data_IF_706683588840
#
_entry.id   IF_706683588840
#
_cell.length_a   1.000
_cell.length_b   1.000
_cell.length_c   1.000
_cell.angle_alpha   90.00
_cell.angle_beta   90.00
_cell.angle_gamma   90.00
#
_symmetry.space_group_name_H-M   'P 1'
#
loop_
_entity.id
_entity.type
_entity.pdbx_description
1 polymer ?
#
# COMPACT_ATOMS: atom_id res chain seq x y z
N UNK A 1 -4.24 -61.27 -26.86
CA UNK A 1 -4.54 -60.26 -27.30
C UNK A 1 -5.44 -59.06 -26.86
N UNK A 2 -4.81 -58.28 -25.92
CA UNK A 2 -5.61 -57.39 -25.09
C UNK A 2 -5.88 -56.69 -26.23
N UNK A 3 -6.95 -55.57 -26.08
CA UNK A 3 -7.58 -54.21 -26.66
C UNK A 3 -7.14 -53.20 -25.57
N UNK A 4 -6.51 -52.28 -26.19
CA UNK A 4 -5.91 -50.81 -25.16
C UNK A 4 -7.42 -50.06 -24.94
N UNK A 5 -7.56 -49.55 -24.20
CA UNK A 5 -8.15 -47.90 -23.98
C UNK A 5 -7.28 -47.40 -23.72
N UNK A 6 -8.57 -46.20 -24.55
CA UNK A 6 -7.69 -44.63 -24.78
C UNK A 6 -7.73 -43.80 -23.33
N UNK A 7 -7.26 -42.97 -23.44
CA UNK A 7 -6.50 -42.26 -22.20
C UNK A 7 -7.96 -41.20 -22.16
N UNK A 8 -8.65 -40.99 -20.99
CA UNK A 8 -9.69 -40.03 -20.15
C UNK A 8 -8.88 -38.74 -20.34
N UNK A 9 -9.06 -37.09 -21.07
CA UNK A 9 -8.72 -36.22 -20.90
C UNK A 9 -9.36 -35.46 -19.57
N UNK A 10 -8.54 -35.35 -18.78
CA UNK A 10 -8.61 -34.99 -17.89
C UNK A 10 -8.56 -33.11 -17.72
N UNK A 11 -9.88 -32.98 -17.58
CA UNK A 11 -10.74 -31.02 -17.38
C UNK A 11 -10.00 -30.49 -16.20
N UNK A 12 -9.17 -29.69 -16.77
CA UNK A 12 -8.45 -28.62 -16.10
C UNK A 12 -9.71 -28.03 -15.26
N UNK A 13 -9.39 -27.99 -13.73
CA UNK A 13 -10.23 -27.00 -13.04
C UNK A 13 -10.65 -25.43 -13.24
N UNK A 14 -11.57 -25.29 -13.43
CA UNK A 14 -11.51 -23.82 -14.03
C UNK A 14 -11.36 -22.99 -12.70
N UNK A 15 -10.44 -21.62 -13.06
CA UNK A 15 -9.62 -20.63 -11.75
C UNK A 15 -10.91 -20.27 -10.93
N UNK A 16 -10.68 -19.69 -9.59
CA UNK A 16 -11.99 -19.25 -8.77
C UNK A 16 -12.52 -17.96 -9.00
N UNK A 17 -13.45 -17.65 -9.00
CA UNK A 17 -14.18 -16.80 -9.43
C UNK A 17 -13.45 -15.14 -8.70
N UNK A 18 -13.09 -14.27 -9.85
CA UNK A 18 -12.47 -13.10 -9.46
C UNK A 18 -13.27 -12.16 -8.50
N UNK A 19 -12.23 -11.57 -7.40
CA UNK A 19 -12.54 -10.58 -6.14
C UNK A 19 -13.58 -9.49 -6.85
N UNK A 20 -14.69 -9.09 -6.67
CA UNK A 20 -15.48 -8.42 -6.81
C UNK A 20 -14.86 -7.16 -6.85
N UNK A 21 -14.70 -6.49 -8.11
CA UNK A 21 -14.23 -4.80 -8.07
C UNK A 21 -15.23 -4.40 -7.55
N UNK A 22 -14.53 -2.83 -7.04
CA UNK A 22 -15.82 -1.99 -6.90
C UNK A 22 -16.96 -1.68 -8.24
N UNK A 23 -16.64 -1.81 -9.19
CA UNK A 23 -18.03 -1.95 -9.92
C UNK A 23 -18.84 -3.19 -10.29
N UNK A 24 -18.27 -4.25 -9.94
CA UNK A 24 -18.83 -5.34 -9.82
C UNK A 24 -19.78 -5.39 -8.85
N UNK A 25 -21.22 -6.09 -9.35
CA UNK A 25 -22.34 -5.90 -8.16
C UNK A 25 -21.48 -7.26 -7.19
N UNK A 26 -21.93 -6.63 -6.28
CA UNK A 26 -21.38 -7.51 -5.01
C UNK A 26 -23.08 -8.26 -4.25
N UNK A 27 -22.79 -9.45 -3.67
CA UNK A 27 -24.39 -10.21 -3.23
C UNK A 27 -25.37 -9.18 -2.74
N UNK A 28 -25.50 -7.61 -2.06
CA UNK A 28 -25.75 -7.13 -1.86
C UNK A 28 -26.80 -6.22 -2.78
N UNK A 29 -25.69 -6.33 -3.39
CA UNK A 29 -26.00 -4.92 -5.15
C UNK A 29 -26.96 -6.03 -6.08
N UNK A 30 -26.52 -7.08 -6.23
CA UNK A 30 -27.38 -8.19 -7.20
C UNK A 30 -28.89 -8.03 -6.68
N UNK A 31 -28.72 -8.25 -5.22
CA UNK A 31 -30.12 -9.04 -4.50
C UNK A 31 -30.79 -7.42 -4.16
N UNK A 32 -30.77 -6.41 -4.60
CA UNK A 32 -31.03 -5.30 -4.77
C UNK A 32 -31.58 -4.94 -6.11
N UNK A 33 -30.83 -5.43 -6.95
CA UNK A 33 -31.15 -5.53 -7.99
C UNK A 33 -32.73 -6.35 -8.56
N UNK A 34 -32.55 -7.33 -8.34
CA UNK A 34 -33.55 -8.74 -8.31
C UNK A 34 -34.91 -8.23 -7.43
N UNK A 35 -34.65 -7.27 -6.43
CA UNK A 35 -35.68 -7.11 -5.56
C UNK A 35 -36.52 -5.84 -6.15
N UNK A 36 -35.61 -4.76 -6.91
CA UNK A 36 -36.38 -3.72 -7.32
C UNK A 36 -37.27 -4.16 -8.51
N UNK A 37 -36.59 -5.09 -9.23
CA UNK A 37 -36.53 -5.60 -10.45
C UNK A 37 -38.39 -6.12 -10.15
N UNK A 38 -38.39 -7.19 -9.43
CA UNK A 38 -39.16 -8.12 -8.68
C UNK A 38 -40.54 -7.35 -8.37
N UNK A 39 -40.58 -6.63 -7.23
CA UNK A 39 -41.33 -5.80 -7.26
C UNK A 39 -41.77 -4.41 -8.12
N UNK A 40 -41.26 -4.58 -9.18
CA UNK A 40 -41.91 -3.29 -10.08
C UNK A 40 -42.92 -4.43 -10.99
N UNK A 41 -42.12 -5.09 -11.30
CA UNK A 41 -43.13 -6.32 -12.04
C UNK A 41 -44.48 -7.09 -11.66
N UNK A 42 -44.43 -6.82 -10.25
CA UNK A 42 -45.49 -7.29 -8.99
C UNK A 42 -46.31 -6.32 -9.45
N UNK A 43 -45.67 -5.01 -8.91
CA UNK A 43 -46.55 -3.90 -9.17
C UNK A 43 -47.17 -3.75 -10.68
N UNK A 44 -46.78 -4.09 -11.51
CA UNK A 44 -47.55 -4.01 -13.18
C UNK A 44 -48.66 -4.75 -13.15
N UNK A 45 -48.40 -6.08 -12.67
CA UNK A 45 -48.83 -7.01 -12.74
C UNK A 45 -50.38 -7.10 -12.09
N UNK A 46 -50.33 -6.19 -10.94
CA UNK A 46 -51.72 -5.83 -10.53
C UNK A 46 -52.22 -5.03 -11.15
N UNK A 47 -52.03 -4.51 -12.13
CA UNK A 47 -52.72 -3.48 -13.69
C UNK A 47 -53.03 -4.64 -14.07
N UNK A 48 -54.52 -5.80 -14.09
CA UNK A 48 -54.70 -6.54 -14.86
C UNK A 48 -55.62 -6.02 -15.73
N UNK A 49 -55.32 -6.44 -17.56
CA UNK A 49 -56.23 -6.57 -18.25
C UNK A 49 -57.89 -6.23 -17.82
N UNK A 50 -58.25 -7.36 -16.92
CA UNK A 50 -59.50 -7.09 -16.59
C UNK A 50 -59.91 -6.52 -15.77
N UNK A 51 -59.15 -5.85 -14.71
CA UNK A 51 -58.88 -4.08 -14.01
C UNK A 51 -58.87 -3.72 -14.73
N UNK A 52 -58.48 -3.49 -15.67
CA UNK A 52 -58.49 -2.07 -16.72
C UNK A 52 -59.49 -1.63 -17.65
N UNK A 53 -59.87 -3.00 -18.01
CA UNK A 53 -61.11 -3.08 -18.77
C UNK A 53 -62.41 -2.60 -18.21
N UNK A 54 -62.33 -2.89 -16.91
CA UNK A 54 -63.58 -2.77 -15.99
C UNK A 54 -63.83 -1.19 -15.77
N UNK A 55 -62.96 -0.63 -15.99
CA UNK A 55 -62.94 0.92 -15.94
C UNK A 55 -63.19 1.55 -16.82
N UNK A 56 -63.08 0.82 -18.20
CA UNK A 56 -64.16 1.38 -19.40
C UNK A 56 -64.72 0.48 -20.82
N UNK A 57 -65.82 0.04 -19.99
CA UNK A 57 -66.83 -0.42 -20.41
C UNK A 57 -67.06 -0.30 -21.67
N UNK A 58 -67.39 0.91 -22.06
CA UNK A 58 -68.01 1.29 -23.52
C UNK A 58 -66.77 0.32 -24.62
N UNK A 59 -65.19 1.18 -23.92
CA UNK A 59 -64.39 1.00 -25.11
C UNK A 59 -63.88 -0.84 -24.89
N UNK A 60 -64.66 -1.48 -23.95
CA UNK A 60 -64.17 -3.12 -23.49
C UNK A 60 -65.00 -3.45 -24.38
N UNK A 61 -66.14 -3.01 -24.62
CA UNK A 61 -67.13 -4.10 -25.60
C UNK A 61 -67.02 -3.52 -27.12
N UNK A 62 -66.95 -2.34 -27.65
CA UNK A 62 -67.09 -1.66 -28.84
C UNK A 62 -65.67 -2.04 -29.30
N UNK A 63 -64.02 -2.36 -28.65
CA UNK A 63 -63.29 -2.41 -29.07
C UNK A 63 -62.18 -2.69 -28.14
N UNK A 64 -62.26 -4.48 -27.97
CA UNK A 64 -61.34 -4.64 -27.09
C UNK A 64 -59.56 -5.52 -27.36
N UNK A 65 -59.56 -5.21 -28.37
CA UNK A 65 -58.16 -5.50 -28.72
C UNK A 65 -57.40 -4.21 -29.13
N UNK A 66 -57.96 -3.12 -29.62
CA UNK A 66 -57.35 -1.46 -28.86
C UNK A 66 -56.97 -1.60 -27.97
N UNK A 67 -58.04 -1.49 -27.04
CA UNK A 67 -57.87 -1.56 -25.40
C UNK A 67 -56.73 -2.77 -24.42
N UNK A 68 -56.51 -3.74 -25.39
CA UNK A 68 -55.40 -4.32 -25.44
C UNK A 68 -54.62 -3.86 -25.37
N UNK A 69 -54.23 -3.45 -26.58
CA UNK A 69 -52.98 -2.97 -26.99
C UNK A 69 -52.13 -1.51 -26.51
N UNK A 70 -53.22 -1.10 -25.84
CA UNK A 70 -53.26 0.53 -24.86
C UNK A 70 -52.87 0.12 -23.79
N UNK A 71 -53.34 -0.97 -23.05
CA UNK A 71 -52.60 -1.55 -22.07
C UNK A 71 -51.48 -2.00 -21.94
N UNK A 72 -50.87 -3.02 -22.68
CA UNK A 72 -49.91 -3.55 -23.45
C UNK A 72 -48.49 -2.79 -23.14
N UNK A 73 -49.03 -1.83 -24.41
CA UNK A 73 -48.49 -0.37 -24.53
C UNK A 73 -47.73 0.45 -23.28
N UNK A 74 -48.82 0.74 -22.55
CA UNK A 74 -49.14 1.49 -21.06
C UNK A 74 -47.75 1.16 -20.22
N UNK A 75 -47.99 -0.03 -19.93
CA UNK A 75 -47.29 -1.14 -19.27
C UNK A 75 -45.95 -2.21 -18.97
N UNK A 76 -45.80 -2.14 -20.86
CA UNK A 76 -44.10 -1.56 -21.27
C UNK A 76 -43.29 -0.48 -21.15
N UNK A 77 -44.49 0.51 -22.03
CA UNK A 77 -43.66 1.95 -21.51
C UNK A 77 -43.31 2.08 -20.39
N UNK A 78 -44.22 1.86 -19.14
CA UNK A 78 -43.48 2.35 -17.46
C UNK A 78 -42.73 1.41 -17.09
N UNK A 79 -42.55 0.42 -17.40
CA UNK A 79 -41.81 -0.63 -17.07
C UNK A 79 -40.17 -0.30 -17.65
N UNK A 80 -40.54 0.13 -19.10
CA UNK A 80 -39.03 0.76 -19.35
C UNK A 80 -38.49 2.07 -18.88
N UNK A 81 -39.55 3.06 -18.76
CA UNK A 81 -39.63 4.32 -18.19
C UNK A 81 -38.87 4.26 -16.83
N UNK A 82 -39.04 3.04 -15.55
CA UNK A 82 -39.08 3.25 -14.64
C UNK A 82 -37.62 2.26 -14.34
N UNK A 83 -37.47 1.13 -15.05
CA UNK A 83 -35.79 0.75 -15.28
C UNK A 83 -35.34 1.82 -15.42
N UNK A 84 -34.76 2.62 -16.46
CA UNK A 84 -34.19 3.53 -17.32
C UNK A 84 -34.02 4.66 -16.05
N UNK A 85 -34.78 5.52 -15.22
CA UNK A 85 -34.87 5.87 -13.88
C UNK A 85 -34.03 5.78 -12.77
N UNK A 86 -33.90 3.85 -12.61
CA UNK A 86 -33.58 3.18 -11.48
C UNK A 86 -31.97 3.01 -11.92
N UNK A 87 -32.06 2.48 -13.43
CA UNK A 87 -29.91 2.75 -13.76
C UNK A 87 -29.41 4.30 -13.55
N UNK A 88 -30.32 5.31 -13.43
CA UNK A 88 -29.65 6.57 -13.50
C UNK A 88 -29.58 6.93 -11.96
N UNK A 89 -30.17 6.70 -11.28
CA UNK A 89 -30.46 6.61 -10.02
C UNK A 89 -29.31 5.78 -8.97
N UNK A 90 -28.91 4.59 -9.45
CA UNK A 90 -28.17 3.76 -8.94
C UNK A 90 -26.64 4.06 -9.46
N UNK A 91 -26.24 4.81 -10.75
CA UNK A 91 -25.08 5.44 -11.08
C UNK A 91 -25.10 6.61 -10.44
N UNK A 92 -26.23 7.85 -10.33
CA UNK A 92 -25.64 8.98 -9.95
C UNK A 92 -25.23 8.61 -8.23
N UNK A 93 -25.93 7.76 -7.61
CA UNK A 93 -26.32 7.49 -6.42
C UNK A 93 -24.82 6.69 -5.47
N UNK A 94 -24.15 6.03 -6.66
CA UNK A 94 -23.29 5.00 -6.55
C UNK A 94 -23.63 3.95 -5.81
N UNK A 95 -24.60 3.19 -6.01
CA UNK A 95 -25.73 2.66 -5.43
C UNK A 95 -24.59 1.08 -5.15
N UNK A 96 -23.98 0.74 -6.15
CA UNK A 96 -23.47 -0.77 -6.03
C UNK A 96 -22.05 -0.70 -5.37
N UNK A 97 -21.15 0.57 -5.32
CA UNK A 97 -19.87 1.26 -4.65
C UNK A 97 -20.24 0.63 -3.61
N UNK A 98 -20.97 1.82 -2.83
CA UNK A 98 -21.74 1.96 -1.51
C UNK A 98 -22.23 0.23 -0.77
N UNK A 99 -22.87 -0.07 -1.30
CA UNK A 99 -23.25 -1.92 -1.26
C UNK A 99 -22.04 -2.40 -0.83
N UNK A 100 -21.02 -2.71 -1.95
CA UNK A 100 -20.03 -3.41 -2.16
C UNK A 100 -18.73 -2.65 -0.58
N UNK A 101 -18.80 -1.51 -0.53
CA UNK A 101 -18.12 -1.05 1.03
C UNK A 101 -18.69 -1.09 1.90
N UNK A 102 -20.06 -1.28 2.20
CA UNK A 102 -20.85 -2.08 3.38
C UNK A 102 -20.41 -3.25 3.66
N UNK A 103 -20.39 -4.22 2.25
CA UNK A 103 -20.26 -5.61 2.87
C UNK A 103 -18.57 -5.50 3.40
N UNK A 104 -17.56 -5.09 2.67
CA UNK A 104 -16.41 -4.92 3.45
C UNK A 104 -16.47 -4.91 4.76
N UNK A 105 -17.16 -3.57 5.04
CA UNK A 105 -17.56 -2.98 6.81
C UNK A 105 -17.60 -4.25 7.43
N UNK A 106 -18.22 -5.03 6.66
CA UNK A 106 -19.46 -6.36 7.85
C UNK A 106 -18.11 -6.89 8.05
N UNK A 107 -17.49 -7.76 6.73
CA UNK A 107 -16.75 -8.51 6.89
C UNK A 107 -15.35 -8.14 7.90
N UNK A 108 -15.32 -6.77 7.71
CA UNK A 108 -13.88 -6.40 8.67
C UNK A 108 -14.68 -6.10 10.35
N UNK A 109 -15.80 -5.91 10.41
CA UNK A 109 -16.60 -5.98 11.81
C UNK A 109 -16.31 -7.58 11.83
N UNK A 110 -16.66 -8.38 11.31
CA UNK A 110 -16.60 -10.14 11.68
C UNK A 110 -15.65 -10.22 12.26
N UNK A 111 -14.71 -9.97 11.31
CA UNK A 111 -13.31 -10.32 11.79
C UNK A 111 -12.65 -9.82 13.01
N UNK A 112 -12.56 -8.44 13.20
CA UNK A 112 -12.75 -7.82 14.56
C UNK A 112 -13.63 -8.63 16.03
N UNK A 113 -14.28 -8.62 15.91
CA UNK A 113 -15.16 -9.39 16.76
C UNK A 113 -14.89 -11.00 16.74
N UNK A 114 -14.28 -11.62 15.81
CA UNK A 114 -13.89 -13.21 15.70
C UNK A 114 -12.29 -12.87 16.59
N UNK A 115 -11.55 -11.64 16.55
CA UNK A 115 -10.42 -11.47 17.20
C UNK A 115 -10.19 -10.99 18.48
N UNK A 116 -11.63 -10.37 18.73
CA UNK A 116 -11.92 -9.94 20.41
C UNK A 116 -12.30 -11.35 21.11
N UNK A 117 -13.16 -12.35 20.47
CA UNK A 117 -13.75 -12.84 21.49
C UNK A 117 -12.70 -14.42 21.93
N UNK A 118 -11.16 -14.15 21.01
CA UNK A 118 -10.30 -15.42 21.15
C UNK A 118 -9.45 -14.51 22.39
N UNK A 119 -9.31 -13.57 22.20
CA UNK A 119 -8.48 -12.54 23.51
C UNK A 119 -9.05 -12.75 24.74
N UNK A 120 -7.88 -12.60 25.83
CA UNK A 120 -9.01 -12.54 27.48
C UNK A 120 -8.95 -10.84 27.76
N UNK A 121 -9.46 -10.05 26.55
CA UNK A 121 -9.40 -8.22 27.38
C UNK A 121 -11.55 -8.40 26.99
N UNK A 122 -12.03 -8.19 27.89
CA UNK A 122 -13.40 -8.55 28.69
C UNK A 122 -14.06 -7.36 27.65
N UNK A 123 -15.48 -7.87 27.62
CA UNK A 123 -16.64 -7.51 27.79
C UNK A 123 -17.48 -5.91 27.80
N UNK A 124 -16.26 -5.42 27.30
CA UNK A 124 -16.68 -3.83 27.20
C UNK A 124 -17.45 -3.61 25.99
N UNK A 125 -18.55 -3.07 26.03
CA UNK A 125 -19.68 -3.26 25.00
C UNK A 125 -19.30 -1.99 23.66
N UNK A 126 -19.66 -2.26 22.61
CA UNK A 126 -18.76 -1.22 21.64
C UNK A 126 -19.79 0.29 21.97
N UNK A 127 -18.75 0.77 22.36
CA UNK A 127 -19.74 3.03 22.38
C UNK A 127 -20.28 3.28 20.99
N UNK A 128 -21.49 3.17 21.08
CA UNK A 128 -22.25 3.22 19.81
C UNK A 128 -21.82 4.40 19.06
N UNK A 129 -21.53 5.20 17.84
CA UNK A 129 -20.51 6.21 17.13
C UNK A 129 -21.32 7.29 17.33
N UNK A 130 -22.13 7.73 17.66
CA UNK A 130 -23.05 9.02 18.24
C UNK A 130 -22.96 9.78 19.62
N UNK A 131 -22.75 8.66 20.59
CA UNK A 131 -22.39 9.06 21.89
C UNK A 131 -20.79 9.18 21.81
N UNK A 132 -20.13 9.03 20.92
CA UNK A 132 -18.18 8.98 21.26
C UNK A 132 -18.52 10.61 21.06
N UNK A 133 -17.36 11.27 22.28
CA UNK A 133 -16.78 11.93 22.32
C UNK A 133 -15.70 13.04 21.42
N UNK A 134 -15.55 14.03 20.87
CA UNK A 134 -15.15 14.37 19.75
C UNK A 134 -13.17 14.29 20.03
N UNK A 135 -12.84 14.07 21.37
CA UNK A 135 -11.42 13.93 21.65
C UNK A 135 -11.12 12.46 20.77
N UNK A 136 -11.61 11.47 21.39
CA UNK A 136 -11.17 10.02 20.93
C UNK A 136 -11.60 10.02 19.40
N UNK A 137 -12.33 10.67 18.67
CA UNK A 137 -12.70 10.49 16.98
C UNK A 137 -11.46 11.40 16.22
N UNK A 138 -11.43 12.47 17.07
CA UNK A 138 -10.02 13.30 16.21
C UNK A 138 -8.54 12.53 16.52
N UNK A 139 -8.60 11.70 17.72
CA UNK A 139 -6.96 10.87 18.28
C UNK A 139 -7.01 9.61 17.17
N UNK A 140 -7.95 8.93 17.23
CA UNK A 140 -8.59 7.93 16.13
C UNK A 140 -7.94 7.99 14.84
N UNK A 141 -8.90 9.64 14.35
CA UNK A 141 -7.96 9.79 12.63
C UNK A 141 -6.59 10.18 12.65
N UNK A 142 -6.02 10.57 13.76
CA UNK A 142 -4.23 11.22 13.65
C UNK A 142 -3.44 10.09 14.38
N UNK A 143 -4.00 9.49 14.82
CA UNK A 143 -3.09 7.94 14.93
C UNK A 143 -2.19 7.84 14.15
N UNK A 144 -3.23 6.92 12.83
CA UNK A 144 -2.69 6.41 12.15
C UNK A 144 -1.13 7.17 11.48
N UNK A 145 -1.36 8.41 11.19
CA UNK A 145 -0.79 9.60 10.62
C UNK A 145 0.82 9.75 11.52
N UNK A 146 0.25 10.30 12.88
CA UNK A 146 1.39 9.81 14.02
C UNK A 146 2.32 8.58 13.98
N UNK A 147 1.55 7.52 14.03
CA UNK A 147 2.28 6.41 13.73
C UNK A 147 3.02 5.87 12.44
N UNK A 148 2.33 6.63 11.21
CA UNK A 148 3.37 6.50 10.18
C UNK A 148 4.69 7.40 10.26
N UNK A 149 4.24 8.53 10.60
CA UNK A 149 5.65 9.29 11.02
C UNK A 149 6.74 9.33 12.14
N UNK A 150 6.24 8.67 12.68
CA UNK A 150 6.79 8.50 13.97
C UNK A 150 7.98 7.15 13.16
N UNK A 151 7.88 6.12 12.82
CA UNK A 151 8.01 4.97 12.38
C UNK A 151 9.11 5.62 11.11
N UNK A 152 8.68 6.53 9.98
CA UNK A 152 9.64 6.92 9.26
C UNK A 152 11.01 7.93 10.51
N UNK A 153 10.30 8.57 11.18
CA UNK A 153 11.51 9.33 11.85
C UNK A 153 12.68 8.35 12.77
N UNK A 154 12.01 7.06 13.24
CA UNK A 154 12.61 6.33 13.97
C UNK A 154 13.59 5.49 12.51
N UNK A 155 13.24 5.23 11.50
CA UNK A 155 14.34 4.62 10.33
C UNK A 155 15.50 5.76 9.86
N UNK A 156 15.03 7.37 10.47
CA UNK A 156 15.91 8.10 9.56
C UNK A 156 16.99 8.19 10.53
N UNK A 157 16.63 8.08 12.07
CA UNK A 157 17.34 8.43 13.43
C UNK A 157 18.08 6.97 13.26
N UNK A 158 17.56 5.96 12.79
CA UNK A 158 18.48 4.16 12.81
C UNK A 158 19.72 4.22 11.93
N UNK A 159 19.37 5.23 10.57
CA UNK A 159 19.95 5.11 9.72
C UNK A 159 21.14 6.67 9.91
N UNK A 160 20.97 7.53 10.14
CA UNK A 160 22.31 8.56 10.68
C UNK A 160 22.62 7.81 11.74
N UNK A 161 22.44 7.41 13.00
CA UNK A 161 23.30 6.46 14.46
C UNK A 161 24.14 5.91 13.62
N UNK A 162 23.80 4.82 12.88
CA UNK A 162 24.71 3.78 11.56
C UNK A 162 25.48 4.71 11.31
N UNK A 163 25.06 6.01 10.13
CA UNK A 163 26.30 6.30 9.42
C UNK A 163 27.46 6.98 10.21
N UNK A 164 26.62 7.78 11.69
CA UNK A 164 27.59 8.66 13.00
C UNK A 164 28.71 7.52 13.16
N UNK A 165 28.09 6.12 13.64
CA UNK A 165 29.07 5.05 14.22
C UNK A 165 30.10 4.48 13.06
N UNK A 166 29.48 4.66 11.76
CA UNK A 166 31.15 4.19 10.68
C UNK A 166 31.35 5.13 10.47
N UNK A 167 31.31 6.58 10.63
CA UNK A 167 32.12 7.67 10.45
C UNK A 167 33.21 7.93 11.68
N UNK A 168 32.74 7.96 13.36
CA UNK A 168 33.61 7.48 14.13
C UNK A 168 34.58 6.64 14.23
N UNK A 169 34.53 5.49 14.10
CA UNK A 169 35.35 4.43 13.71
C UNK A 169 36.34 4.66 12.36
N UNK A 170 35.74 5.00 11.63
CA UNK A 170 36.87 5.47 10.13
C UNK A 170 38.05 7.32 10.35
N UNK A 171 36.90 7.61 11.40
CA UNK A 171 38.32 9.17 11.82
C UNK A 171 38.97 8.05 12.92
N UNK A 172 38.80 7.01 13.94
CA UNK A 172 39.47 6.54 14.85
C UNK A 172 40.90 5.80 14.37
N UNK A 173 40.82 5.20 12.72
CA UNK A 173 41.79 4.75 11.76
C UNK A 173 42.20 5.60 11.86
N UNK A 174 42.02 6.77 11.18
CA UNK A 174 43.12 7.83 10.46
C UNK A 174 43.90 8.27 11.00
N UNK A 175 42.95 8.72 12.51
CA UNK A 175 43.83 9.47 13.54
C UNK A 175 45.33 8.52 14.32
N UNK A 176 44.65 7.04 14.27
CA UNK A 176 45.89 6.10 14.72
C UNK A 176 46.71 6.08 13.30
N UNK A 177 46.46 5.87 12.12
CA UNK A 177 47.44 6.24 10.97
C UNK A 177 48.04 7.26 10.66
N UNK A 178 47.54 8.25 11.19
CA UNK A 178 48.47 9.54 11.14
C UNK A 178 49.55 9.50 11.92
N UNK A 179 49.29 8.88 13.53
CA UNK A 179 50.08 9.25 14.48
C UNK A 179 51.13 7.82 14.49
N UNK A 180 50.93 6.87 13.22
CA UNK A 180 51.98 6.30 12.95
C UNK A 180 52.79 6.78 11.88
N UNK A 181 52.45 7.35 11.13
CA UNK A 181 53.02 8.19 9.74
C UNK A 181 53.86 9.50 10.43
N UNK A 182 53.47 10.00 11.27
CA UNK A 182 54.12 11.12 12.23
C UNK A 182 55.06 10.60 12.81
N UNK A 183 55.15 9.31 13.69
CA UNK A 183 56.27 8.45 14.40
C UNK A 183 57.68 8.24 13.22
N UNK A 184 56.73 7.72 12.19
CA UNK A 184 58.05 7.45 11.06
C UNK A 184 58.46 8.63 10.80
N UNK A 185 57.83 9.42 10.01
CA UNK A 185 58.67 11.09 9.82
C UNK A 185 59.57 11.59 10.43
N UNK A 186 59.04 11.47 11.96
CA UNK A 186 60.04 11.70 13.37
C UNK A 186 61.21 11.00 12.98
N UNK A 187 60.95 9.64 13.25
CA UNK A 187 62.68 8.85 12.82
C UNK A 187 63.24 9.30 11.46
N UNK A 188 62.88 9.76 10.43
CA UNK A 188 63.49 9.68 9.41
C UNK A 188 64.21 10.50 9.64
N UNK A 189 63.38 11.90 9.86
CA UNK A 189 63.82 13.48 10.05
C UNK A 189 65.49 13.07 11.22
N UNK A 190 65.15 12.55 12.10
CA UNK A 190 65.81 12.08 12.98
C UNK A 190 67.31 11.56 12.48
N UNK A 191 67.38 10.43 11.59
CA UNK A 191 67.91 9.65 11.28
C UNK A 191 68.63 10.42 9.62
N UNK A 192 68.35 11.30 8.85
CA UNK A 192 68.78 12.25 7.57
C UNK A 192 69.59 13.31 8.90
N UNK A 193 69.13 13.92 10.17
CA UNK A 193 69.81 14.76 11.08
C UNK A 193 71.15 14.26 11.43
N UNK A 194 71.21 12.78 11.84
CA UNK A 194 72.17 11.99 12.32
C UNK A 194 73.30 12.02 11.16
N UNK A 195 72.89 11.39 10.08
CA UNK A 195 73.44 11.74 9.03
C UNK A 195 74.28 12.60 8.86
N UNK A 196 73.73 13.63 7.93
CA UNK A 196 74.26 15.04 8.33
C UNK A 196 75.03 15.64 9.47
N UNK A 197 74.70 15.39 10.40
CA UNK A 197 76.07 15.23 11.75
C UNK A 197 77.44 14.44 11.17
N UNK A 198 76.88 13.59 11.17
CA UNK A 198 78.08 12.57 10.80
C UNK A 198 78.33 12.80 9.36
N UNK A 199 78.25 13.53 8.04
CA UNK A 199 78.56 13.69 7.16
C UNK A 199 79.42 15.12 7.38
N UNK A 200 78.64 16.05 8.14
CA UNK A 200 79.76 17.16 8.55
C UNK A 200 80.88 16.74 9.96
N UNK A 201 81.01 16.17 10.39
CA UNK A 201 82.21 15.87 11.04
C UNK A 201 83.20 14.97 10.12
N UNK A 202 82.64 14.03 9.01
CA UNK A 202 83.67 13.75 8.06
C UNK A 202 84.03 14.81 7.01
N UNK A 203 83.35 15.40 7.10
CA UNK A 203 83.65 16.74 5.84
C UNK A 203 84.88 17.71 6.78
N UNK A 204 84.40 17.51 7.83
CA UNK A 204 85.71 18.77 8.67
C UNK A 204 86.74 17.84 8.91
N UNK A 205 86.74 16.55 8.84
CA UNK A 205 88.29 15.62 9.08
C UNK A 205 89.04 15.95 8.08
N UNK A 206 87.97 15.38 6.84
CA UNK A 206 88.59 15.59 5.11
C UNK A 206 88.92 16.56 5.44
N UNK A 207 88.50 18.45 5.65
CA UNK A 207 88.81 19.39 5.79
C UNK A 207 90.08 19.50 6.06
N UNK A 208 90.09 19.03 7.39
CA UNK A 208 91.56 19.18 8.22
C UNK A 208 92.70 18.21 7.62
N UNK A 209 92.48 17.27 6.99
CA UNK A 209 92.89 16.36 6.61
C UNK A 209 93.79 17.35 4.88
N UNK A 210 93.23 17.62 4.54
CA UNK A 210 93.32 18.00 2.97
C UNK A 210 94.22 19.76 3.02
N UNK A 211 93.76 20.05 4.32
CA UNK A 211 94.92 21.53 4.89
C UNK A 211 95.78 20.91 5.47
N UNK A 212 96.08 20.00 6.53
CA UNK A 212 97.50 18.83 6.38
C UNK A 212 98.43 18.25 5.11
N UNK A 213 97.55 18.01 3.99
CA UNK A 213 98.06 17.52 2.93
C UNK A 213 98.60 18.54 2.00
N UNK A 214 98.11 19.65 1.83
CA UNK A 214 98.24 21.17 1.19
C UNK A 214 99.84 21.91 2.10
N UNK A 215 99.81 21.35 3.29
CA UNK A 215 101.08 21.70 4.01
C UNK A 215 101.87 21.01 3.63
N UNK A 216 101.79 19.31 3.70
CA UNK A 216 102.99 18.39 2.84
C UNK A 216 103.37 18.91 1.73
N UNK A 217 102.64 19.07 1.00
CA UNK A 217 102.70 19.02 -0.96
C UNK A 217 103.59 20.46 -1.02
N UNK A 218 102.93 21.28 -0.33
CA UNK A 218 103.96 22.77 -0.47
C UNK A 218 105.77 22.44 0.36
N UNK A 219 105.58 21.27 0.36
CA UNK A 219 106.90 21.26 1.42
C UNK A 219 108.33 20.50 0.25
N UNK A 220 107.90 20.59 -0.77
CA UNK A 220 108.82 19.81 -2.00
C UNK A 220 109.22 21.20 -2.75
#
# INVERSE_FOLDING_TARGET
MPSATPPETERSPSPPASAPTALTPGYRAEAFVTLYKAALDKTLEAISPSSFGACFPSISTNAPTQLAAMHTGMTAGLRSFALAEFDTIMEERRVVENLNRLEDLISDAKKRKARSTSGTDGDEQPVPPHTLPPKPLVNAHLNPIHRSQQSQLNARLQTTQSQNANLIEVLRRQKAEIEELVKLAERVVGDVGDAGRRLGSQGEELAEGSRRAEESLGSV
#
